data_IF_321665340651
#
_entry.id   IF_321665340651
#
_cell.length_a   1.000
_cell.length_b   1.000
_cell.length_c   1.000
_cell.angle_alpha   90.00
_cell.angle_beta   90.00
_cell.angle_gamma   90.00
#
_symmetry.space_group_name_H-M   'P 1'
#
loop_
_entity.id
_entity.type
_entity.pdbx_description
1 polymer ?
#
# COMPACT_ATOMS: atom_id res chain seq x y z
N UNK A 1 -8.40 12.93 5.31
CA UNK A 1 -8.66 11.92 6.11
C UNK A 1 -7.36 11.19 5.42
N UNK A 2 -6.26 11.31 6.06
CA UNK A 2 -5.02 11.02 5.20
C UNK A 2 -4.76 9.41 5.78
N UNK A 3 -5.77 8.23 5.28
CA UNK A 3 -5.16 6.64 4.96
C UNK A 3 -3.93 6.36 4.95
N UNK A 4 -3.33 6.01 6.42
CA UNK A 4 -2.19 5.55 6.22
C UNK A 4 -2.32 3.89 6.23
N UNK A 5 -1.54 3.57 4.76
CA UNK A 5 -1.35 1.94 4.42
C UNK A 5 -0.57 1.76 5.22
N UNK A 6 -0.53 0.67 5.99
CA UNK A 6 0.94 -0.37 6.86
C UNK A 6 0.75 -1.40 5.68
N UNK A 7 1.91 -1.59 5.12
CA UNK A 7 1.83 -2.69 4.23
C UNK A 7 2.96 -3.48 5.08
N UNK A 8 2.95 -4.66 6.37
CA UNK A 8 3.92 -5.56 6.29
C UNK A 8 3.85 -6.38 4.89
N UNK A 9 5.51 -6.74 4.74
CA UNK A 9 5.91 -7.20 3.77
C UNK A 9 6.74 -8.31 5.21
N UNK A 10 6.55 -9.56 4.37
CA UNK A 10 7.31 -10.79 5.17
C UNK A 10 8.37 -10.63 4.32
N UNK A 11 9.57 -10.32 4.10
CA UNK A 11 10.88 -10.30 3.61
C UNK A 11 11.33 -11.67 3.91
N UNK A 12 11.60 -12.33 2.89
CA UNK A 12 12.40 -13.73 2.64
C UNK A 12 13.90 -12.94 2.28
N UNK A 13 14.75 -12.95 2.92
CA UNK A 13 16.08 -12.82 2.60
C UNK A 13 16.49 -13.70 1.66
N UNK A 14 16.42 -12.66 0.44
CA UNK A 14 17.48 -12.93 -0.80
C UNK A 14 18.40 -11.91 0.06
N UNK A 15 19.68 -12.68 0.07
CA UNK A 15 20.68 -12.42 0.25
C UNK A 15 21.09 -11.12 -0.88
N UNK A 16 20.38 -9.66 -0.54
CA UNK A 16 21.04 -8.06 -0.89
C UNK A 16 22.42 -8.72 -0.80
N UNK A 17 23.68 -9.06 -1.41
CA UNK A 17 25.02 -8.96 -1.29
C UNK A 17 25.64 -7.66 -0.39
N UNK A 18 26.20 -7.85 0.68
CA UNK A 18 26.22 -7.72 2.21
C UNK A 18 27.04 -6.59 1.96
N UNK A 19 28.50 -6.35 0.58
CA UNK A 19 29.39 -5.14 1.07
C UNK A 19 29.70 -4.66 -0.16
N UNK A 20 29.81 -3.08 0.03
CA UNK A 20 30.03 -2.05 -1.01
C UNK A 20 31.30 -2.62 -1.51
N UNK A 21 31.45 -2.25 -2.63
CA UNK A 21 32.44 -2.44 -3.20
C UNK A 21 34.15 -1.22 -2.76
N UNK A 22 35.17 -1.85 -3.06
CA UNK A 22 36.13 -0.65 -2.86
C UNK A 22 36.08 0.23 -3.42
N UNK A 23 35.40 0.73 -4.50
CA UNK A 23 35.31 2.06 -5.23
C UNK A 23 33.88 2.73 -4.56
N UNK A 24 32.87 2.16 -4.02
CA UNK A 24 32.03 2.76 -3.52
C UNK A 24 32.23 2.73 -1.87
N UNK A 25 33.29 2.48 -1.67
CA UNK A 25 33.31 2.75 0.03
C UNK A 25 34.44 3.86 -0.76
N UNK A 26 34.98 4.42 -1.10
CA UNK A 26 36.42 5.43 -1.81
C UNK A 26 35.07 6.10 -1.85
N UNK A 27 34.33 6.22 -2.64
CA UNK A 27 33.48 7.40 -3.13
C UNK A 27 32.71 7.83 -2.19
N UNK A 28 32.49 7.18 -1.32
CA UNK A 28 31.72 7.66 0.27
C UNK A 28 32.31 8.18 1.08
N UNK A 29 33.92 7.82 1.18
CA UNK A 29 34.26 8.80 2.00
C UNK A 29 34.80 10.17 1.40
N UNK A 30 35.06 10.22 -0.34
CA UNK A 30 34.86 11.52 -0.52
C UNK A 30 33.90 11.99 -0.96
N UNK A 31 32.98 11.92 -0.74
CA UNK A 31 31.55 12.42 -0.71
C UNK A 31 30.44 12.38 0.29
N UNK A 32 31.20 12.15 1.63
CA UNK A 32 30.95 11.85 2.51
C UNK A 32 29.88 12.93 2.75
N UNK A 33 29.56 14.58 2.70
CA UNK A 33 28.09 15.24 2.88
C UNK A 33 27.33 15.19 1.94
N UNK A 34 27.99 14.44 0.61
CA UNK A 34 26.12 13.94 -0.01
C UNK A 34 25.87 12.71 0.58
N UNK A 35 26.31 11.74 1.60
CA UNK A 35 25.87 10.57 1.60
C UNK A 35 24.98 10.94 2.79
N UNK A 36 25.15 11.98 3.97
CA UNK A 36 24.88 12.37 5.22
C UNK A 36 23.57 13.00 4.69
N UNK A 37 23.22 14.08 3.71
CA UNK A 37 22.13 14.46 3.08
C UNK A 37 21.06 13.49 2.51
N UNK A 38 22.21 12.22 1.86
CA UNK A 38 20.85 11.16 1.13
C UNK A 38 20.62 10.17 2.54
N UNK A 39 21.22 10.16 3.04
CA UNK A 39 20.57 9.77 4.53
C UNK A 39 19.64 10.23 5.45
N UNK A 40 19.43 11.78 5.90
CA UNK A 40 18.41 12.52 5.97
C UNK A 40 17.14 12.52 5.30
N UNK A 41 17.92 12.14 4.36
CA UNK A 41 15.97 12.16 3.33
C UNK A 41 15.44 10.95 3.93
N UNK A 42 16.16 9.98 3.47
CA UNK A 42 15.81 8.58 4.26
C UNK A 42 15.43 8.16 5.48
N UNK A 43 15.63 8.97 6.40
CA UNK A 43 14.85 9.23 8.12
C UNK A 43 13.76 10.61 8.15
N UNK A 44 14.16 11.35 7.04
CA UNK A 44 13.18 12.50 7.86
C UNK A 44 12.55 13.20 6.57
N UNK A 45 12.77 12.66 5.69
CA UNK A 45 11.92 13.35 4.20
C UNK A 45 10.58 13.08 4.70
N UNK A 46 9.96 12.41 4.91
CA UNK A 46 8.60 12.10 5.28
C UNK A 46 7.99 13.38 6.26
N UNK A 47 8.78 13.59 6.68
CA UNK A 47 8.01 15.03 7.81
C UNK A 47 8.35 16.54 6.98
N UNK A 48 9.02 16.27 5.53
CA UNK A 48 8.02 17.58 4.55
C UNK A 48 7.34 17.03 3.80
N UNK A 49 6.47 15.56 3.88
CA UNK A 49 5.96 15.24 2.26
C UNK A 49 4.44 16.14 2.35
N UNK A 50 3.78 16.18 1.34
CA UNK A 50 2.78 15.93 0.96
C UNK A 50 1.80 15.62 1.26
N UNK A 51 1.23 15.16 2.14
CA UNK A 51 0.24 13.87 2.56
C UNK A 51 -0.87 14.66 2.63
N UNK A 52 -1.50 15.45 3.36
CA UNK A 52 -2.87 16.00 3.57
C UNK A 52 -3.49 16.69 1.82
N UNK A 53 -4.30 15.78 1.93
CA UNK A 53 -5.26 16.08 0.91
C UNK A 53 -5.92 17.49 1.02
N UNK A 54 -6.35 17.99 2.56
CA UNK A 54 -6.97 19.28 2.45
C UNK A 54 -5.56 20.65 2.71
N UNK A 55 -4.97 20.40 2.87
CA UNK A 55 -3.23 21.10 2.81
C UNK A 55 -4.14 22.08 4.65
N UNK A 56 -4.18 21.63 5.53
CA UNK A 56 -4.85 22.22 6.53
C UNK A 56 -3.92 21.53 7.38
N UNK A 57 -2.75 20.70 7.51
CA UNK A 57 -1.67 20.66 8.15
C UNK A 57 -0.64 21.06 8.23
N UNK A 58 0.24 21.99 9.04
CA UNK A 58 1.48 22.53 9.14
C UNK A 58 2.57 22.05 8.84
N UNK A 59 3.51 22.31 7.53
CA UNK A 59 4.42 21.51 7.02
C UNK A 59 6.00 22.07 7.87
N UNK A 60 6.14 20.96 8.88
CA UNK A 60 7.64 20.96 9.84
C UNK A 60 8.77 21.50 8.29
N UNK A 61 9.29 22.60 9.06
CA UNK A 61 10.66 22.81 7.99
C UNK A 61 11.47 21.99 8.51
N UNK A 62 12.03 20.93 7.82
CA UNK A 62 13.29 19.69 8.65
C UNK A 62 14.58 20.42 7.88
N UNK A 63 15.18 21.50 9.45
CA UNK A 63 16.41 21.71 9.32
C UNK A 63 17.74 20.23 8.41
N UNK A 64 17.10 19.16 8.91
CA UNK A 64 18.03 17.90 8.22
C UNK A 64 18.34 17.89 6.95
N UNK A 65 17.13 18.56 6.16
CA UNK A 65 16.76 18.36 4.85
C UNK A 65 17.23 19.21 4.15
N UNK A 66 18.04 20.31 4.77
CA UNK A 66 18.61 21.67 4.18
C UNK A 66 20.09 21.18 3.88
N UNK A 67 20.41 21.69 2.23
CA UNK A 67 21.88 21.23 1.50
C UNK A 67 22.92 22.26 2.45
N UNK A 68 22.28 23.47 3.15
CA UNK A 68 23.33 24.61 2.94
C UNK A 68 24.08 23.71 4.59
N UNK A 69 23.38 22.97 5.52
CA UNK A 69 24.47 22.10 6.96
C UNK A 69 25.35 21.10 6.06
N UNK A 70 24.94 20.45 5.08
CA UNK A 70 25.90 20.04 4.64
C UNK A 70 26.98 20.44 3.45
N UNK A 71 27.48 22.01 3.49
CA UNK A 71 28.11 22.59 2.46
C UNK A 71 27.93 22.40 0.91
N UNK A 72 26.87 22.02 0.67
CA UNK A 72 26.42 21.18 -0.78
C UNK A 72 25.33 22.90 -1.19
N UNK A 73 26.09 23.58 -1.67
CA UNK A 73 25.55 25.07 -2.03
C UNK A 73 25.53 25.32 -3.79
N UNK A 74 26.58 24.13 -4.27
CA UNK A 74 27.00 24.23 -5.90
C UNK A 74 26.06 23.37 -6.75
N UNK A 75 24.89 23.67 -7.11
CA UNK A 75 23.96 23.10 -7.59
C UNK A 75 24.12 22.49 -9.48
N UNK A 76 25.73 22.82 -9.75
CA UNK A 76 25.95 22.42 -10.71
C UNK A 76 27.37 21.67 -10.84
N UNK A 77 27.57 21.14 -9.78
CA UNK A 77 28.85 20.53 -9.14
C UNK A 77 28.35 18.54 -9.46
N UNK A 78 28.98 18.42 -10.09
CA UNK A 78 28.74 16.87 -10.45
C UNK A 78 29.11 15.45 -9.38
N UNK A 79 28.33 15.13 -8.73
CA UNK A 79 28.64 14.01 -7.86
C UNK A 79 28.40 12.38 -8.21
N UNK A 80 29.41 11.52 -8.56
CA UNK A 80 29.38 10.25 -8.28
C UNK A 80 28.60 9.73 -7.38
N UNK A 81 27.57 8.63 -7.90
CA UNK A 81 26.47 8.34 -7.07
C UNK A 81 26.50 7.21 -6.38
N UNK A 82 27.61 6.30 -6.92
CA UNK A 82 27.69 5.02 -6.53
C UNK A 82 28.08 4.57 -5.34
N UNK A 83 27.53 3.63 -4.11
CA UNK A 83 27.35 3.57 -3.30
C UNK A 83 26.34 4.44 -2.13
N UNK A 84 26.07 5.48 -2.59
CA UNK A 84 25.07 6.64 -2.01
C UNK A 84 23.72 6.56 -1.98
N UNK A 85 23.96 6.72 -3.53
CA UNK A 85 22.03 6.43 -4.25
C UNK A 85 22.03 5.29 -5.18
N UNK A 86 20.89 4.78 -5.24
CA UNK A 86 20.79 3.54 -5.89
C UNK A 86 19.33 3.49 -6.51
N UNK A 87 20.37 4.27 -7.68
CA UNK A 87 19.66 5.09 -9.13
C UNK A 87 18.80 3.70 -10.55
N UNK A 88 19.89 2.90 -9.88
CA UNK A 88 20.17 2.10 -11.88
C UNK A 88 19.65 1.26 -11.68
N UNK A 89 19.35 0.62 -10.73
CA UNK A 89 18.78 -0.77 -10.78
C UNK A 89 17.18 -1.12 -11.64
N UNK A 90 17.07 -0.20 -12.63
CA UNK A 90 16.11 -0.68 -13.08
C UNK A 90 16.19 -1.30 -14.18
N UNK A 91 15.45 -2.50 -14.39
CA UNK A 91 16.10 -3.92 -15.65
C UNK A 91 15.44 -3.73 -17.03
N UNK A 92 15.41 -2.31 -17.35
CA UNK A 92 14.92 -1.39 -18.27
C UNK A 92 15.76 -1.17 -19.42
N UNK A 93 16.69 0.00 -18.48
CA UNK A 93 18.11 0.82 -19.00
C UNK A 93 19.37 0.52 -18.27
N UNK A 94 20.19 0.06 -19.16
CA UNK A 94 21.71 -0.19 -18.42
C UNK A 94 22.78 1.14 -18.41
N UNK A 95 22.17 2.08 -18.92
CA UNK A 95 22.89 3.41 -19.20
C UNK A 95 22.81 3.72 -17.52
N UNK A 96 23.95 4.03 -16.79
CA UNK A 96 24.03 4.11 -15.46
C UNK A 96 24.05 5.82 -15.69
N UNK A 97 23.09 6.27 -14.74
CA UNK A 97 23.57 7.61 -14.57
C UNK A 97 23.86 7.25 -13.23
N UNK A 98 25.42 7.28 -13.01
CA UNK A 98 26.48 7.27 -11.96
C UNK A 98 26.67 8.25 -11.40
N UNK A 99 27.17 9.70 -12.40
CA UNK A 99 26.81 11.27 -12.64
C UNK A 99 25.97 11.49 -12.39
N UNK A 100 25.29 12.53 -11.16
CA UNK A 100 24.79 13.60 -11.88
C UNK A 100 25.08 15.28 -11.06
N UNK A 101 24.50 16.25 -11.75
CA UNK A 101 24.50 17.43 -10.83
C UNK A 101 23.98 17.62 -9.59
N UNK A 102 24.36 18.02 -8.64
CA UNK A 102 23.83 18.00 -7.55
C UNK A 102 22.47 18.90 -7.56
N UNK A 103 22.23 19.84 -8.42
CA UNK A 103 20.11 20.05 -8.07
C UNK A 103 18.99 19.01 -8.89
N UNK A 104 20.13 18.33 -9.79
CA UNK A 104 19.32 16.85 -10.24
C UNK A 104 18.96 15.98 -8.79
N UNK A 105 19.70 16.07 -8.20
CA UNK A 105 20.16 14.88 -6.69
C UNK A 105 18.88 15.23 -5.94
N UNK A 106 18.94 16.20 -5.77
CA UNK A 106 18.29 16.89 -4.78
C UNK A 106 16.66 17.28 -4.87
N UNK A 107 16.45 17.44 -6.43
CA UNK A 107 15.23 17.20 -6.48
C UNK A 107 14.37 16.09 -6.99
N UNK A 108 15.20 14.97 -7.29
CA UNK A 108 15.19 13.36 -6.99
C UNK A 108 14.94 13.37 -5.75
N UNK A 109 15.85 13.31 -4.69
CA UNK A 109 15.70 13.30 -3.35
C UNK A 109 14.29 13.68 -2.71
N UNK A 110 13.69 15.25 -2.90
CA UNK A 110 12.62 15.74 -2.47
C UNK A 110 11.57 14.77 -3.31
N UNK A 111 11.56 14.34 -4.10
CA UNK A 111 10.53 13.77 -5.30
C UNK A 111 9.81 12.55 -4.90
N UNK A 112 11.00 11.77 -4.37
CA UNK A 112 11.35 10.79 -3.74
C UNK A 112 10.62 10.56 -2.29
N UNK A 113 11.52 11.43 -1.40
CA UNK A 113 10.75 11.17 -0.09
C UNK A 113 9.84 12.45 0.58
N UNK A 114 9.82 13.52 -0.13
CA UNK A 114 8.75 14.55 0.44
C UNK A 114 8.08 15.14 -0.98
N UNK A 115 7.45 14.03 -1.65
CA UNK A 115 6.59 13.83 -2.57
C UNK A 115 4.83 13.97 -2.10
N UNK A 116 3.94 13.54 -2.99
CA UNK A 116 3.01 13.14 -2.27
C UNK A 116 2.86 11.82 -1.70
N UNK A 117 3.76 10.74 -1.47
CA UNK A 117 4.39 9.92 -0.81
C UNK A 117 5.49 9.85 0.06
N UNK A 118 5.25 8.85 1.03
CA UNK A 118 6.29 9.51 1.96
C UNK A 118 6.65 8.06 2.25
N UNK A 119 8.07 7.37 2.71
CA UNK A 119 8.10 6.32 3.44
C UNK A 119 9.12 6.75 4.86
N UNK A 120 8.31 5.36 5.76
CA UNK A 120 8.95 5.70 7.20
C UNK A 120 9.80 4.15 6.88
N UNK A 121 11.23 3.50 7.08
CA UNK A 121 11.91 2.76 6.92
C UNK A 121 13.22 2.68 7.56
N UNK A 122 13.74 3.82 7.95
CA UNK A 122 15.13 3.77 8.50
C UNK A 122 14.75 3.07 10.27
N UNK A 123 13.73 2.65 10.55
CA UNK A 123 13.53 2.38 11.46
C UNK A 123 13.91 0.49 11.98
N UNK A 124 13.92 0.21 10.40
CA UNK A 124 13.81 -0.98 10.22
C UNK A 124 15.34 -1.92 10.52
N UNK A 125 15.24 -2.54 11.72
CA UNK A 125 16.65 -2.75 12.14
C UNK A 125 17.58 -3.73 11.34
N UNK A 126 17.37 -4.50 10.18
CA UNK A 126 17.98 -5.24 9.25
C UNK A 126 18.42 -4.67 8.25
N UNK A 127 19.60 -4.30 8.00
CA UNK A 127 20.13 -3.53 7.02
C UNK A 127 19.87 -3.91 5.39
N UNK A 128 19.81 -5.50 5.12
CA UNK A 128 19.58 -5.37 3.98
C UNK A 128 17.82 -5.22 3.62
N UNK A 129 16.72 -5.22 4.19
CA UNK A 129 15.77 -4.86 4.11
C UNK A 129 15.77 -3.36 3.80
N UNK A 130 16.36 -2.73 4.71
CA UNK A 130 16.76 -1.21 4.42
C UNK A 130 17.21 -0.89 2.96
N UNK A 131 18.03 -1.52 2.49
CA UNK A 131 18.96 -1.69 1.21
C UNK A 131 17.70 -1.98 0.05
N UNK A 132 17.08 -2.66 0.46
CA UNK A 132 15.95 -2.61 -0.75
C UNK A 132 14.96 -2.03 -0.92
N UNK A 133 14.72 -1.24 0.60
CA UNK A 133 13.47 0.18 -0.20
C UNK A 133 14.57 0.99 -0.78
N UNK A 134 16.23 1.02 0.14
CA UNK A 134 16.88 1.91 -1.21
C UNK A 134 16.38 2.03 -3.15
N UNK A 135 16.41 0.81 -3.41
CA UNK A 135 16.54 0.24 -4.48
C UNK A 135 14.82 0.42 -4.94
N UNK A 136 13.52 -0.13 -4.55
CA UNK A 136 12.79 0.36 -4.34
C UNK A 136 12.34 1.28 -4.72
N UNK A 137 12.49 2.28 -4.11
CA UNK A 137 12.05 3.59 -4.00
C UNK A 137 12.93 4.88 -4.87
N UNK A 138 14.54 4.60 -4.62
CA UNK A 138 14.88 5.98 -5.59
C UNK A 138 15.56 5.49 -6.67
N UNK A 139 14.94 4.58 -7.73
CA UNK A 139 14.94 4.45 -8.84
C UNK A 139 14.60 5.31 -9.72
N UNK A 140 15.50 5.73 -10.78
CA UNK A 140 14.91 7.23 -12.01
C UNK A 140 13.54 6.74 -12.21
N UNK A 141 13.23 5.64 -12.83
CA UNK A 141 12.55 5.43 -13.27
C UNK A 141 11.63 5.11 -12.44
N UNK A 142 9.58 5.24 -12.89
CA UNK A 142 8.61 4.89 -12.41
C UNK A 142 8.11 4.05 -13.49
N UNK A 143 7.57 3.08 -13.63
CA UNK A 143 6.87 2.53 -14.36
C UNK A 143 5.04 3.31 -14.63
N UNK A 144 5.44 3.68 -16.52
CA UNK A 144 4.08 4.38 -16.41
C UNK A 144 2.79 4.25 -16.55
N UNK A 145 1.59 4.15 -16.08
CA UNK A 145 0.19 4.02 -15.64
C UNK A 145 -0.11 3.77 -17.08
N UNK A 146 -0.38 2.96 -17.85
CA UNK A 146 -1.21 2.29 -19.19
C UNK A 146 -2.73 3.32 -19.11
N UNK A 147 -3.03 3.70 -20.22
CA UNK A 147 -4.35 4.06 -20.59
C UNK A 147 -5.32 3.41 -19.96
N UNK A 148 -5.22 2.14 -19.82
CA UNK A 148 -6.39 1.01 -19.14
C UNK A 148 -6.56 1.08 -17.90
N UNK A 149 -5.19 0.93 -17.08
CA UNK A 149 -4.90 0.96 -15.75
C UNK A 149 -4.99 2.71 -15.36
N UNK A 150 -5.37 4.14 -15.49
CA UNK A 150 -6.22 5.18 -15.82
C UNK A 150 -7.52 5.06 -15.63
N UNK A 151 -7.66 3.95 -16.60
CA UNK A 151 -9.47 4.01 -16.82
C UNK A 151 -9.81 3.15 -15.73
N UNK A 152 -9.76 1.84 -15.29
CA UNK A 152 -9.88 1.10 -14.66
C UNK A 152 -9.82 2.28 -12.78
N UNK A 153 -8.80 3.20 -12.93
CA UNK A 153 -9.28 3.52 -11.76
C UNK A 153 -9.43 4.16 -11.67
N UNK A 154 -9.87 5.31 -12.45
CA UNK A 154 -11.46 6.19 -12.54
C UNK A 154 -12.49 6.10 -12.56
N UNK A 155 -12.81 4.68 -13.33
CA UNK A 155 -13.79 4.06 -13.31
C UNK A 155 -14.22 3.26 -11.02
N UNK A 156 -13.33 2.54 -10.91
CA UNK A 156 -13.30 2.58 -9.48
C UNK A 156 -13.66 3.85 -8.73
N UNK A 157 -12.96 4.58 -8.33
CA UNK A 157 -13.45 6.28 -7.75
C UNK A 157 -14.87 6.46 -8.31
N UNK A 158 -15.11 6.50 -9.52
CA UNK A 158 -16.40 6.98 -9.85
C UNK A 158 -17.63 6.30 -9.60
N UNK A 159 -17.37 4.84 -9.43
CA UNK A 159 -18.17 4.19 -9.01
C UNK A 159 -18.91 3.76 -7.60
N UNK A 160 -17.33 3.99 -6.92
CA UNK A 160 -17.16 4.64 -5.17
C UNK A 160 -18.42 5.46 -4.91
N UNK A 161 -18.04 6.98 -6.03
CA UNK A 161 -18.39 8.49 -5.80
C UNK A 161 -20.14 8.52 -5.87
N UNK A 162 -20.58 7.27 -7.01
CA UNK A 162 -22.14 7.25 -7.56
C UNK A 162 -22.72 6.41 -6.34
N UNK A 163 -21.97 5.53 -6.00
CA UNK A 163 -23.05 4.81 -4.89
C UNK A 163 -22.89 5.34 -3.95
N UNK A 164 -22.57 6.43 -2.73
CA UNK A 164 -22.23 6.62 -1.91
C UNK A 164 -23.57 7.48 -2.01
N UNK A 165 -23.75 8.66 -3.50
CA UNK A 165 -24.35 9.50 -3.56
C UNK A 165 -26.05 8.66 -4.24
N UNK A 166 -26.11 7.46 -4.49
CA UNK A 166 -27.45 6.73 -4.49
C UNK A 166 -27.67 6.70 -3.28
N UNK A 167 -27.23 5.87 -2.41
CA UNK A 167 -27.29 5.70 -0.92
C UNK A 167 -27.88 6.85 -0.47
N UNK A 168 -26.92 8.17 -0.35
CA UNK A 168 -27.94 9.55 0.55
C UNK A 168 -28.87 9.47 -0.11
N UNK A 169 -29.25 9.28 -1.57
CA UNK A 169 -30.58 9.64 -1.90
C UNK A 169 -32.15 8.86 -1.86
N UNK A 170 -31.96 7.72 -1.70
CA UNK A 170 -32.25 6.33 -1.89
C UNK A 170 -32.87 6.07 -0.10
N UNK A 171 -32.13 6.25 0.27
CA UNK A 171 -31.29 5.71 1.88
C UNK A 171 -31.07 6.91 3.26
N UNK A 172 -31.50 7.82 2.92
CA UNK A 172 -31.32 8.99 3.52
C UNK A 172 -31.19 8.91 4.83
N UNK A 173 -32.15 8.43 5.27
CA UNK A 173 -32.21 7.84 7.02
C UNK A 173 -31.14 6.81 7.39
N UNK A 174 -30.39 5.99 6.59
CA UNK A 174 -29.54 4.96 6.98
C UNK A 174 -28.28 5.36 6.69
N UNK A 175 -27.44 4.96 8.45
CA UNK A 175 -26.36 5.14 8.72
C UNK A 175 -25.45 4.11 7.86
N UNK A 176 -24.68 4.84 6.71
CA UNK A 176 -24.22 3.79 5.66
C UNK A 176 -22.55 3.46 5.68
N UNK A 177 -22.11 4.68 7.02
CA UNK A 177 -20.48 4.60 6.88
C UNK A 177 -19.79 4.65 5.48
N UNK A 178 -20.04 5.76 4.44
CA UNK A 178 -19.79 5.74 3.60
C UNK A 178 -18.31 5.71 3.12
N UNK A 179 -17.63 5.88 2.04
CA UNK A 179 -16.19 5.76 1.41
C UNK A 179 -16.15 7.50 0.58
N UNK A 180 -16.85 8.22 0.96
CA UNK A 180 -16.74 9.58 0.54
C UNK A 180 -15.37 10.56 0.80
N UNK A 181 -14.29 11.29 0.51
CA UNK A 181 -13.26 11.93 0.52
C UNK A 181 -11.96 10.90 0.74
N UNK A 182 -12.39 9.11 0.23
CA UNK A 182 -11.18 8.42 0.67
C UNK A 182 -11.23 7.17 -0.59
N UNK A 183 -11.90 7.63 -1.61
CA UNK A 183 -12.43 6.21 -2.45
C UNK A 183 -11.04 5.98 -3.64
N UNK A 184 -9.45 6.45 -2.80
CA UNK A 184 -8.54 5.57 -3.48
C UNK A 184 -8.09 4.55 -2.49
N UNK A 185 -8.61 3.82 -1.58
CA UNK A 185 -8.97 2.82 -0.75
C UNK A 185 -9.41 1.48 -2.01
N UNK A 186 -10.56 2.05 -2.44
CA UNK A 186 -10.86 1.19 -3.52
C UNK A 186 -10.17 0.83 -4.95
N UNK A 187 -8.91 1.76 -5.13
CA UNK A 187 -8.00 1.52 -6.04
C UNK A 187 -6.79 0.79 -5.83
N UNK A 188 -6.60 1.19 -4.49
CA UNK A 188 -5.60 0.33 -3.32
C UNK A 188 -5.57 -0.93 -3.41
N UNK A 189 -7.05 -1.12 -3.05
CA UNK A 189 -7.37 -2.40 -2.96
C UNK A 189 -7.44 -3.27 -4.25
N UNK A 190 -8.02 -2.75 -5.14
CA UNK A 190 -7.92 -3.52 -6.42
C UNK A 190 -6.16 -3.81 -6.99
N UNK A 191 -5.88 -2.77 -6.99
CA UNK A 191 -3.88 -2.95 -7.44
C UNK A 191 -3.53 -4.38 -6.38
N UNK A 192 -3.64 -4.04 -5.58
CA UNK A 192 -2.99 -5.05 -3.74
C UNK A 192 -3.98 -6.81 -4.22
N UNK A 193 -4.94 -6.67 -5.06
CA UNK A 193 -5.64 -7.53 -5.52
C UNK A 193 -4.98 -8.60 -6.91
N UNK A 194 -4.78 -7.75 -7.71
CA UNK A 194 -4.28 -8.08 -8.83
C UNK A 194 -3.02 -8.44 -8.77
N UNK A 195 -2.09 -7.87 -8.33
CA UNK A 195 -0.64 -8.21 -7.78
C UNK A 195 -0.55 -9.05 -6.83
N UNK A 196 -1.43 -9.65 -5.96
CA UNK A 196 -1.23 -10.78 -5.34
C UNK A 196 -1.90 -11.90 -6.14
N UNK A 197 -2.38 -12.08 -6.88
CA UNK A 197 -3.05 -12.88 -7.70
C UNK A 197 -1.97 -13.51 -9.07
N UNK A 198 -1.18 -12.53 -9.70
CA UNK A 198 -0.05 -12.64 -10.37
C UNK A 198 1.37 -13.02 -9.39
N UNK A 199 1.07 -12.76 -8.59
CA UNK A 199 2.25 -13.32 -7.22
C UNK A 199 1.88 -14.52 -7.39
N UNK A 200 0.64 -15.25 -7.32
CA UNK A 200 0.50 -16.78 -7.06
C UNK A 200 -0.22 -16.58 -5.52
N UNK A 201 -0.65 -15.61 -5.07
CA UNK A 201 -1.61 -15.57 -3.80
C UNK A 201 -2.90 -15.99 -4.42
N UNK A 202 -3.09 -17.17 -3.10
CA UNK A 202 -4.90 -17.74 -4.00
C UNK A 202 -5.97 -17.48 -2.85
N UNK A 203 -5.18 -17.23 -1.38
CA UNK A 203 -6.72 -16.67 -0.81
C UNK A 203 -6.16 -15.15 -0.15
N UNK A 204 -6.93 -14.44 -0.07
CA UNK A 204 -6.73 -13.32 0.90
C UNK A 204 -7.69 -13.05 1.87
N UNK A 205 -7.22 -13.06 3.12
CA UNK A 205 -8.42 -12.64 4.36
C UNK A 205 -8.38 -11.40 4.62
N UNK A 206 -9.34 -10.71 4.86
CA UNK A 206 -9.42 -9.43 5.31
C UNK A 206 -10.64 -8.87 6.35
N UNK A 207 -9.76 -8.33 7.08
CA UNK A 207 -10.33 -7.64 8.28
C UNK A 207 -10.50 -6.82 7.91
N UNK A 208 -11.92 -5.54 8.01
CA UNK A 208 -11.91 -4.08 8.12
C UNK A 208 -13.47 -3.45 8.74
N UNK A 209 -13.20 -2.65 8.93
CA UNK A 209 -14.31 -1.71 9.97
C UNK A 209 -15.48 -1.35 9.04
N UNK A 210 -15.67 -0.54 9.67
CA UNK A 210 -17.41 0.04 8.94
C UNK A 210 -17.13 1.13 7.64
N UNK A 211 -16.04 1.31 7.42
CA UNK A 211 -15.43 2.82 6.75
C UNK A 211 -15.79 2.64 5.17
N UNK A 212 -16.09 2.47 4.63
CA UNK A 212 -16.59 2.22 3.33
C UNK A 212 -16.44 0.75 2.46
N UNK A 213 -17.18 0.26 3.82
CA UNK A 213 -16.96 -1.30 3.63
C UNK A 213 -18.41 -2.04 2.56
N UNK A 214 -19.49 -1.02 1.99
CA UNK A 214 -20.37 -1.27 1.74
C UNK A 214 -20.33 -1.32 0.00
N UNK A 215 -19.75 0.06 -0.06
CA UNK A 215 -18.50 0.17 -1.57
C UNK A 215 -17.29 -1.03 -1.99
N UNK A 216 -16.72 -1.69 -1.05
CA UNK A 216 -16.02 -2.71 -1.27
C UNK A 216 -16.71 -3.45 -1.62
N UNK A 217 -17.79 -4.18 -0.89
CA UNK A 217 -18.77 -5.50 -0.95
C UNK A 217 -19.48 -5.35 -2.28
N UNK A 218 -19.97 -4.04 -2.75
CA UNK A 218 -20.75 -3.97 -4.25
C UNK A 218 -19.73 -4.01 -5.48
N UNK A 219 -18.57 -2.89 -4.90
CA UNK A 219 -17.46 -2.77 -6.03
C UNK A 219 -16.73 -4.10 -6.63
N UNK A 220 -15.72 -4.08 -5.62
CA UNK A 220 -15.12 -5.15 -5.60
C UNK A 220 -15.07 -6.86 -5.76
N UNK A 221 -16.06 -6.86 -4.47
CA UNK A 221 -16.29 -8.13 -3.68
C UNK A 221 -17.49 -8.93 -4.38
N UNK A 222 -18.17 -8.16 -5.60
CA UNK A 222 -19.03 -8.63 -6.06
C UNK A 222 -20.39 -8.79 -5.20
N UNK A 223 -20.21 -8.35 -4.55
CA UNK A 223 -22.00 -8.51 -3.39
C UNK A 223 -23.47 -7.88 -4.30
N UNK A 224 -24.11 -8.80 -4.15
CA UNK A 224 -25.27 -8.47 -5.23
C UNK A 224 -26.27 -7.53 -4.53
N UNK A 225 -25.94 -6.37 -4.99
CA UNK A 225 -26.70 -5.20 -4.95
C UNK A 225 -28.17 -5.27 -4.20
N UNK A 226 -29.00 -6.26 -5.05
CA UNK A 226 -29.83 -6.53 -4.44
C UNK A 226 -30.50 -7.11 -3.33
N UNK A 227 -29.22 -8.17 -2.52
CA UNK A 227 -29.18 -8.42 -1.04
C UNK A 227 -28.32 -7.33 -0.42
N UNK A 228 -28.06 -6.48 -1.11
CA UNK A 228 -27.71 -5.74 0.20
C UNK A 228 -28.73 -4.40 1.05
N UNK A 229 -29.55 -4.20 -0.57
CA UNK A 229 -30.84 -3.38 -0.55
C UNK A 229 -31.59 -4.17 0.12
N UNK A 230 -32.15 -5.22 -0.06
CA UNK A 230 -33.17 -5.88 0.97
C UNK A 230 -32.92 -5.50 2.43
N UNK A 231 -31.41 -5.84 2.69
CA UNK A 231 -30.99 -5.81 4.52
C UNK A 231 -30.57 -4.25 4.92
N UNK A 232 -31.00 -3.16 3.80
CA UNK A 232 -30.53 -1.86 3.89
C UNK A 232 -32.30 -1.72 4.75
N UNK A 233 -33.21 -2.23 4.39
CA UNK A 233 -34.96 -1.63 4.22
C UNK A 233 -35.12 -2.82 5.59
N UNK A 234 -33.94 -3.78 6.40
CA UNK A 234 -34.13 -3.93 7.56
C UNK A 234 -34.56 -5.54 7.37
N UNK A 235 -34.81 -6.08 6.35
CA UNK A 235 -35.14 -7.74 5.86
C UNK A 235 -33.86 -8.26 6.60
N UNK A 236 -34.24 -9.75 6.36
CA UNK A 236 -33.22 -10.90 7.07
C UNK A 236 -32.22 -11.01 6.03
N UNK A 237 -30.93 -10.90 6.04
CA UNK A 237 -29.24 -11.17 4.73
C UNK A 237 -29.71 -12.91 4.51
N UNK A 238 -30.50 -13.71 5.65
CA UNK A 238 -30.52 -15.26 5.34
C UNK A 238 -31.68 -15.92 4.41
N UNK A 239 -31.62 -16.45 4.00
CA UNK A 239 -32.60 -17.47 3.69
C UNK A 239 -33.61 -17.46 4.48
N UNK A 240 -35.16 -17.72 4.20
CA UNK A 240 -36.21 -17.90 5.17
C UNK A 240 -35.94 -19.21 6.09
N UNK A 241 -35.55 -20.41 5.88
CA UNK A 241 -35.28 -21.52 6.27
C UNK A 241 -33.69 -21.55 7.26
N UNK A 242 -32.93 -20.78 6.90
CA UNK A 242 -31.89 -20.44 7.92
C UNK A 242 -32.13 -19.64 9.46
N UNK A 243 -32.24 -20.45 10.29
CA UNK A 243 -32.00 -19.66 12.10
C UNK A 243 -30.88 -18.73 12.26
N UNK A 244 -30.90 -17.73 12.27
CA UNK A 244 -29.90 -16.80 12.23
C UNK A 244 -30.34 -15.39 12.94
N UNK A 245 -30.03 -14.74 14.02
CA UNK A 245 -30.17 -13.62 14.32
C UNK A 245 -29.98 -12.30 13.34
N UNK A 246 -29.52 -12.50 12.64
CA UNK A 246 -28.50 -11.68 11.40
C UNK A 246 -27.68 -10.36 12.59
N UNK A 247 -26.97 -9.90 11.68
CA UNK A 247 -26.31 -8.41 12.36
C UNK A 247 -27.01 -7.22 11.44
N UNK A 248 -26.40 -6.08 12.03
CA UNK A 248 -25.82 -5.05 11.11
C UNK A 248 -25.50 -4.68 9.85
N UNK A 249 -25.39 -3.80 9.06
CA UNK A 249 -25.47 -3.62 7.49
C UNK A 249 -23.66 -3.46 7.19
N UNK A 250 -23.42 -3.01 8.52
CA UNK A 250 -21.64 -2.77 8.49
C UNK A 250 -21.08 -4.21 8.98
N UNK A 251 -21.39 -5.31 9.38
CA UNK A 251 -21.10 -6.36 9.70
C UNK A 251 -21.07 -7.50 8.36
N UNK A 252 -21.63 -7.02 7.29
CA UNK A 252 -22.06 -7.68 6.21
C UNK A 252 -20.65 -8.74 5.57
N UNK A 253 -20.44 -10.20 5.22
CA UNK A 253 -18.97 -10.69 4.62
C UNK A 253 -19.73 -11.45 3.72
N UNK A 254 -18.42 -11.76 2.90
CA UNK A 254 -18.85 -11.98 1.61
C UNK A 254 -17.43 -13.28 1.47
N UNK A 255 -17.43 -14.36 0.65
CA UNK A 255 -16.56 -14.36 0.20
C UNK A 255 -16.20 -15.26 -1.82
N UNK A 256 -16.25 -13.92 -2.01
CA UNK A 256 -15.92 -14.17 -3.80
C UNK A 256 -14.97 -14.65 -4.39
N UNK A 257 -14.90 -15.32 -5.57
CA UNK A 257 -13.55 -16.01 -6.19
C UNK A 257 -13.81 -14.80 -7.26
N UNK A 258 -12.41 -14.35 -7.37
CA UNK A 258 -12.31 -12.91 -8.24
C UNK A 258 -11.21 -13.48 -9.07
N UNK A 259 -11.15 -13.24 -10.86
CA UNK A 259 -10.50 -13.36 -11.53
C UNK A 259 -10.08 -11.74 -12.18
N UNK A 260 -8.75 -11.88 -11.93
CA UNK A 260 -7.60 -10.84 -12.48
C UNK A 260 -6.61 -11.83 -13.49
N UNK A 261 -7.38 -12.12 -14.18
CA UNK A 261 -6.46 -12.95 -15.63
C UNK A 261 -4.89 -13.60 -15.58
N UNK A 262 -4.77 -13.85 -14.36
CA UNK A 262 -3.29 -14.50 -13.79
C UNK A 262 -4.04 -16.29 -13.93
N UNK A 263 -2.58 -17.20 -13.53
CA UNK A 263 -3.35 -18.82 -13.39
C UNK A 263 -4.28 -19.52 -12.63
N UNK A 264 -4.32 -18.51 -11.66
CA UNK A 264 -5.36 -19.05 -10.43
C UNK A 264 -6.18 -17.71 -10.32
N UNK A 265 -7.45 -18.06 -10.16
CA UNK A 265 -8.58 -16.93 -9.34
C UNK A 265 -7.83 -16.85 -8.05
N UNK A 266 -8.41 -15.88 -7.38
CA UNK A 266 -8.25 -15.34 -6.10
C UNK A 266 -9.49 -15.31 -5.21
N UNK A 267 -9.52 -15.82 -4.22
CA UNK A 267 -10.58 -16.11 -3.06
C UNK A 267 -10.63 -14.64 -2.10
N UNK A 268 -11.15 -14.16 -2.02
CA UNK A 268 -11.16 -13.03 -1.24
C UNK A 268 -12.14 -13.08 -0.17
N UNK A 269 -12.22 -13.86 1.34
CA UNK A 269 -12.60 -13.71 2.73
C UNK A 269 -12.87 -12.60 2.72
N UNK A 270 -13.98 -11.86 3.17
CA UNK A 270 -13.99 -10.65 4.04
C UNK A 270 -14.38 -11.24 5.25
N UNK A 271 -14.48 -10.54 6.45
CA UNK A 271 -14.16 -11.53 7.66
C UNK A 271 -15.97 -10.83 8.40
N UNK A 272 -16.93 -11.53 8.96
CA UNK A 272 -17.84 -9.99 9.42
C UNK A 272 -16.99 -10.03 11.26
N UNK A 273 -17.50 -8.95 11.44
CA UNK A 273 -16.80 -8.18 12.77
C UNK A 273 -18.06 -7.68 13.98
N UNK A 274 -17.83 -7.48 14.91
CA UNK A 274 -18.71 -7.17 15.65
C UNK A 274 -18.29 -5.16 15.63
N UNK A 275 -19.12 -4.36 16.22
CA UNK A 275 -18.79 -3.04 15.83
C UNK A 275 -17.86 -2.45 17.24
N UNK A 276 -17.27 -3.76 17.66
CA UNK A 276 -15.53 -3.10 18.82
C UNK A 276 -14.47 -3.30 17.43
N UNK A 277 -13.78 -1.90 16.96
CA UNK A 277 -13.01 -1.63 16.26
C UNK A 277 -11.98 -2.76 16.81
N UNK A 278 -10.99 -2.89 15.77
CA UNK A 278 -9.64 -4.00 15.97
C UNK A 278 -9.74 -5.36 16.58
N UNK A 279 -10.47 -5.42 16.76
CA UNK A 279 -10.98 -6.92 17.64
C UNK A 279 -11.39 -8.13 16.32
N UNK A 280 -11.69 -7.37 15.19
CA UNK A 280 -11.16 -8.49 14.01
C UNK A 280 -9.99 -8.93 13.47
N UNK A 281 -9.13 -8.27 13.58
CA UNK A 281 -7.61 -8.39 13.59
C UNK A 281 -6.70 -9.57 13.92
N UNK A 282 -6.79 -9.88 15.11
CA UNK A 282 -6.19 -11.28 15.74
C UNK A 282 -7.05 -12.56 14.80
N UNK A 283 -8.35 -12.13 14.73
CA UNK A 283 -9.16 -13.27 14.35
C UNK A 283 -8.96 -13.12 12.80
N UNK A 284 -8.80 -12.38 11.77
CA UNK A 284 -8.50 -12.27 10.51
C UNK A 284 -7.07 -13.22 10.32
N UNK A 285 -6.08 -12.80 11.55
CA UNK A 285 -4.82 -14.12 11.41
C UNK A 285 -4.66 -14.73 11.26
N UNK A 286 -5.48 -15.32 12.57
CA UNK A 286 -5.81 -16.83 13.25
C UNK A 286 -6.39 -17.58 11.47
N UNK A 287 -7.16 -17.10 10.73
CA UNK A 287 -7.71 -17.60 10.03
C UNK A 287 -6.66 -17.49 8.95
N UNK A 288 -6.19 -16.86 8.38
CA UNK A 288 -4.93 -16.99 7.43
C UNK A 288 -3.93 -17.84 7.82
N UNK A 289 -3.81 -17.67 9.05
CA UNK A 289 -2.41 -18.70 9.79
C UNK A 289 -3.44 -20.33 9.29
N UNK A 290 -4.56 -20.60 9.63
CA UNK A 290 -4.94 -21.71 8.99
C UNK A 290 -4.88 -22.44 8.07
N UNK A 291 -5.32 -21.42 7.42
CA UNK A 291 -5.11 -20.98 5.89
C UNK A 291 -3.95 -21.80 5.11
N UNK A 292 -2.96 -20.82 5.63
CA UNK A 292 -1.83 -21.07 5.79
C UNK A 292 -1.12 -22.79 5.96
N UNK A 293 -1.21 -22.75 7.16
CA UNK A 293 -1.26 -24.76 7.27
C UNK A 293 -1.84 -25.68 6.39
N UNK A 294 -2.99 -25.00 6.45
CA UNK A 294 -3.60 -26.46 5.25
C UNK A 294 -2.67 -26.48 4.03
N UNK A 295 -2.39 -25.13 3.41
CA UNK A 295 -1.52 -24.97 1.94
C UNK A 295 -0.40 -26.12 1.88
N UNK A 296 0.55 -26.03 3.43
CA UNK A 296 1.78 -26.24 3.49
C UNK A 296 1.41 -27.45 3.79
N UNK A 297 0.50 -28.45 4.14
CA UNK A 297 0.14 -30.02 4.20
C UNK A 297 0.31 -30.40 2.56
N UNK A 298 -0.52 -29.46 1.77
CA UNK A 298 -0.69 -30.02 0.28
C UNK A 298 0.26 -29.86 -0.34
N UNK A 299 0.92 -28.71 0.03
CA UNK A 299 2.22 -27.92 -0.89
C UNK A 299 3.67 -28.32 -0.53
N UNK A 300 4.28 -29.02 -0.61
CA UNK A 300 5.70 -29.28 0.17
C UNK A 300 6.20 -28.35 -0.11
N UNK A 301 6.48 -27.30 -1.24
CA UNK A 301 7.35 -26.28 -1.49
C UNK A 301 6.82 -25.04 -0.69
N UNK A 302 5.50 -24.88 -0.20
CA UNK A 302 4.72 -23.71 0.30
C UNK A 302 5.38 -23.53 1.44
N UNK A 303 5.35 -22.24 1.55
CA UNK A 303 6.03 -21.52 2.65
C UNK A 303 4.58 -20.70 3.40
N UNK A 304 5.15 -20.05 4.61
CA UNK A 304 4.34 -18.99 5.24
C UNK A 304 3.82 -18.09 4.51
N UNK A 305 3.34 -16.97 3.82
CA UNK A 305 2.79 -16.63 2.82
C UNK A 305 2.75 -16.53 1.10
N UNK A 306 2.98 -17.63 0.97
CA UNK A 306 3.33 -17.74 -0.59
C UNK A 306 1.84 -17.70 -1.46
N UNK A 307 0.37 -18.34 -0.71
CA UNK A 307 -0.32 -18.31 -1.27
C UNK A 307 -2.23 -17.99 -0.18
N UNK A 308 -1.24 -17.09 0.95
CA UNK A 308 -2.37 -16.89 1.26
C UNK A 308 -1.78 -15.18 2.06
N UNK A 309 -2.16 -14.44 1.98
CA UNK A 309 -2.21 -13.36 2.39
C UNK A 309 -3.55 -12.91 3.40
N UNK A 310 -2.93 -11.83 4.70
CA UNK A 310 -3.78 -11.75 5.78
C UNK A 310 -3.56 -9.80 5.64
N UNK A 311 -5.02 -9.16 5.00
CA UNK A 311 -5.23 -7.71 4.60
C UNK A 311 -5.88 -7.03 5.82
N UNK A 312 -5.68 -5.96 6.85
CA UNK A 312 -6.38 -5.04 7.79
C UNK A 312 -6.15 -3.74 7.10
N UNK A 313 -7.87 -3.26 7.31
CA UNK A 313 -8.22 -2.28 7.46
C UNK A 313 -8.38 -1.56 8.68
N UNK A 314 -7.69 -0.11 8.96
CA UNK A 314 -8.06 0.37 9.82
C UNK A 314 -8.62 1.91 10.11
N UNK A 315 -9.57 2.33 10.85
CA UNK A 315 -9.16 3.85 11.32
C UNK A 315 -8.34 4.81 11.79
N UNK A 316 -8.16 6.06 11.64
CA UNK A 316 -7.40 6.51 12.42
C UNK A 316 -7.13 7.79 13.57
N UNK A 317 -8.44 7.00 13.90
CA UNK A 317 -9.72 8.10 15.07
C UNK A 317 -9.12 7.70 16.30
#
# INVERSE_FOLDING_TARGET
MVGRIYMFFDWRSRRVGSIDTTEELANRIENGSLLRLVIAYRSHGHSGAYLDPLDIMERKNVLALDPSRYGLTDPHKVYNLSGILHVNESKTDKSSRDEAPFGVIIEHLKKVYSGRIAYEFMHIPDASERRWFYHAVESWERPAMTPEEKKRIFELLSRSEVFDHFMAKKFAQVKRYGLEGAESMMTALDRLFHVSSHAGVRDVVLGMPHRGRLNLLTDLLQYPSAALFHKVKGNSEFPLDVLGSGDVLSHIATTPTLDYGAAHKLKVSLLQNPSHLEAVNPVAMGKARAKQMEMMKTEKECELGDRVMCVQLHGDA
#
